data_IF_347222946247
#
_entry.id   IF_347222946247
#
_cell.length_a   1.000
_cell.length_b   1.000
_cell.length_c   1.000
_cell.angle_alpha   90.00
_cell.angle_beta   90.00
_cell.angle_gamma   90.00
#
_symmetry.space_group_name_H-M   'P 1'
#
loop_
_entity.id
_entity.type
_entity.pdbx_description
1 polymer ?
#
# COMPACT_ATOMS: atom_id res chain seq x y z
N UNK A 1 44.35 13.47 -22.58
CA UNK A 1 43.29 13.82 -23.06
C UNK A 1 42.29 12.27 -23.37
N UNK A 2 42.44 11.68 -24.49
CA UNK A 2 41.79 10.28 -24.46
C UNK A 2 40.91 9.76 -23.18
N UNK A 3 42.09 8.90 -21.73
CA UNK A 3 41.97 8.34 -20.61
C UNK A 3 40.79 9.14 -20.45
N UNK A 4 40.86 10.84 -20.29
CA UNK A 4 39.78 11.73 -19.46
C UNK A 4 38.63 11.43 -20.27
N UNK A 5 38.62 11.73 -21.77
CA UNK A 5 37.29 11.58 -22.31
C UNK A 5 36.58 9.62 -22.30
N UNK A 6 37.25 8.65 -21.92
CA UNK A 6 37.01 7.71 -21.58
C UNK A 6 36.51 7.69 -20.46
N UNK A 7 36.96 8.06 -19.22
CA UNK A 7 36.57 8.06 -17.68
C UNK A 7 34.97 8.75 -17.63
N UNK A 8 34.96 10.25 -18.56
CA UNK A 8 33.73 10.70 -18.47
C UNK A 8 32.49 10.18 -19.01
N UNK A 9 33.16 9.23 -20.58
CA UNK A 9 32.23 8.52 -20.49
C UNK A 9 31.64 7.25 -20.12
N UNK A 10 32.68 6.70 -19.34
CA UNK A 10 32.10 5.60 -17.93
C UNK A 10 31.18 5.93 -17.26
N UNK A 11 31.89 7.14 -16.93
CA UNK A 11 30.62 7.90 -15.51
C UNK A 11 29.19 8.41 -16.01
N UNK A 12 29.38 8.67 -17.09
CA UNK A 12 27.91 9.12 -17.96
C UNK A 12 27.29 8.29 -18.34
N UNK A 13 27.81 6.82 -18.86
CA UNK A 13 27.30 5.84 -18.73
C UNK A 13 26.78 5.17 -17.76
N UNK A 14 27.61 5.10 -16.40
CA UNK A 14 26.96 4.69 -14.99
C UNK A 14 25.86 5.47 -14.84
N UNK A 15 26.04 7.05 -14.35
CA UNK A 15 24.90 7.94 -14.35
C UNK A 15 23.39 7.67 -14.82
N UNK A 16 23.69 7.38 -16.06
CA UNK A 16 22.58 7.09 -17.13
C UNK A 16 21.79 5.71 -16.86
N UNK A 17 23.04 4.71 -16.48
CA UNK A 17 22.36 3.30 -15.84
C UNK A 17 21.14 3.50 -14.49
N UNK A 18 21.98 4.55 -13.29
CA UNK A 18 21.26 5.02 -12.33
C UNK A 18 19.92 5.44 -12.40
N UNK A 19 19.96 6.48 -13.34
CA UNK A 19 19.03 7.28 -13.67
C UNK A 19 17.69 6.97 -14.14
N UNK A 20 17.55 5.72 -15.21
CA UNK A 20 17.19 4.64 -15.87
C UNK A 20 16.84 3.47 -14.56
N UNK A 21 17.58 3.51 -14.05
CA UNK A 21 16.85 2.06 -13.03
C UNK A 21 16.28 2.63 -12.08
N UNK A 22 16.36 4.20 -11.63
CA UNK A 22 15.61 4.73 -10.93
C UNK A 22 13.93 5.14 -11.73
N UNK A 23 14.40 5.57 -12.88
CA UNK A 23 12.74 5.81 -13.36
C UNK A 23 11.93 4.66 -13.32
N UNK A 24 12.45 3.57 -13.87
CA UNK A 24 12.49 1.70 -13.94
C UNK A 24 11.23 1.34 -12.41
N UNK A 25 12.19 1.63 -11.52
CA UNK A 25 11.42 1.68 -10.39
C UNK A 25 10.36 2.60 -9.83
N UNK A 26 10.84 3.70 -10.13
CA UNK A 26 10.41 4.39 -8.85
C UNK A 26 9.34 5.85 -9.04
N UNK A 27 9.75 5.84 -10.64
CA UNK A 27 8.96 7.22 -11.22
C UNK A 27 7.78 6.59 -11.72
N UNK A 28 6.39 7.46 -11.35
CA UNK A 28 5.08 7.84 -11.58
C UNK A 28 4.50 8.83 -11.87
N UNK A 29 4.00 8.81 -13.20
CA UNK A 29 2.55 9.88 -13.29
C UNK A 29 1.78 9.45 -13.99
N UNK A 30 0.23 9.54 -12.20
CA UNK A 30 -0.45 8.82 -12.79
C UNK A 30 -1.22 9.08 -14.09
N UNK A 31 -1.65 8.33 -14.84
CA UNK A 31 -2.41 8.52 -16.17
C UNK A 31 -3.60 8.60 -15.77
N UNK A 32 -4.73 9.68 -15.49
CA UNK A 32 -6.27 9.68 -15.17
C UNK A 32 -6.49 8.43 -15.34
N UNK A 33 -6.40 7.34 -14.61
CA UNK A 33 -7.18 5.99 -14.65
C UNK A 33 -8.29 5.80 -14.49
N UNK A 34 -8.76 5.05 -15.60
CA UNK A 34 -10.29 4.83 -15.40
C UNK A 34 -10.65 3.86 -13.97
N UNK A 35 -11.70 4.38 -13.18
CA UNK A 35 -11.93 3.53 -11.98
C UNK A 35 -12.32 1.78 -12.38
N UNK A 36 -12.17 1.34 -13.62
CA UNK A 36 -12.18 0.43 -14.03
C UNK A 36 -10.70 -0.46 -14.78
N UNK A 37 -9.72 0.19 -14.44
CA UNK A 37 -8.24 -0.11 -14.64
C UNK A 37 -7.77 -1.08 -14.09
N UNK A 38 -8.42 -2.40 -14.37
CA UNK A 38 -7.45 -3.62 -13.57
C UNK A 38 -6.94 -4.69 -15.03
N UNK A 39 -5.86 -5.18 -14.52
CA UNK A 39 -5.37 -6.21 -15.64
C UNK A 39 -6.62 -7.16 -16.22
N UNK A 40 -6.29 -7.33 -17.02
CA UNK A 40 -7.52 -8.07 -18.19
C UNK A 40 -6.85 -9.99 -18.02
N UNK A 41 -6.70 -10.77 -16.79
CA UNK A 41 -6.31 -12.32 -16.45
C UNK A 41 -7.46 -12.75 -16.17
N UNK A 42 -7.27 -13.96 -17.03
CA UNK A 42 -8.30 -14.92 -16.17
C UNK A 42 -9.01 -14.86 -14.98
N UNK A 43 -7.98 -14.49 -14.02
CA UNK A 43 -8.50 -14.53 -12.38
C UNK A 43 -9.43 -13.35 -12.54
N UNK A 44 -9.16 -11.97 -12.98
CA UNK A 44 -10.00 -10.85 -13.03
C UNK A 44 -11.49 -11.14 -13.55
N UNK A 45 -10.90 -11.66 -15.00
CA UNK A 45 -12.20 -12.25 -15.54
C UNK A 45 -13.55 -12.55 -15.17
N UNK A 46 -12.87 -13.63 -13.90
CA UNK A 46 -13.83 -14.48 -12.91
C UNK A 46 -14.47 -13.78 -12.32
N UNK A 47 -14.24 -12.80 -12.14
CA UNK A 47 -14.06 -12.06 -10.11
C UNK A 47 -15.00 -10.60 -10.50
N UNK A 48 -14.74 -10.49 -12.09
CA UNK A 48 -15.73 -9.05 -12.75
C UNK A 48 -16.96 -8.67 -12.01
N UNK A 49 -17.82 -10.07 -12.06
CA UNK A 49 -19.01 -9.77 -11.60
C UNK A 49 -19.41 -9.61 -10.44
N UNK A 50 -18.55 -9.76 -9.72
CA UNK A 50 -18.66 -9.36 -8.18
C UNK A 50 -18.03 -7.82 -8.28
N UNK A 51 -17.04 -7.81 -8.70
CA UNK A 51 -16.12 -6.40 -8.60
C UNK A 51 -16.11 -5.43 -9.14
N UNK A 52 -17.19 -5.16 -10.79
CA UNK A 52 -17.41 -3.95 -11.45
C UNK A 52 -18.97 -3.51 -10.27
N UNK A 53 -19.89 -4.34 -9.37
CA UNK A 53 -20.96 -3.55 -9.15
C UNK A 53 -19.82 -3.42 -7.60
N UNK A 54 -18.98 -3.91 -7.04
CA UNK A 54 -18.69 -3.39 -5.93
C UNK A 54 -18.21 -1.70 -6.38
N UNK A 55 -17.42 -1.54 -7.40
CA UNK A 55 -17.20 -0.26 -7.65
C UNK A 55 -17.72 0.81 -7.97
N UNK A 56 -19.24 0.27 -8.54
CA UNK A 56 -20.25 1.33 -9.25
C UNK A 56 -21.02 1.56 -7.81
N UNK A 57 -21.18 1.10 -6.99
CA UNK A 57 -21.68 1.38 -5.44
C UNK A 57 -20.67 2.45 -5.08
N UNK A 58 -19.28 2.18 -4.71
CA UNK A 58 -18.08 3.46 -4.33
C UNK A 58 -18.47 4.21 -4.65
N UNK A 59 -18.26 4.53 -6.51
CA UNK A 59 -18.17 5.61 -6.78
C UNK A 59 -19.24 6.47 -6.96
N UNK A 60 -20.94 5.62 -6.94
CA UNK A 60 -22.00 6.57 -6.79
C UNK A 60 -22.04 7.04 -5.00
N UNK A 61 -21.17 6.95 -4.28
CA UNK A 61 -21.74 6.77 -3.19
C UNK A 61 -21.28 8.73 -2.86
N UNK A 62 -21.69 9.43 -1.84
CA UNK A 62 -21.39 10.96 -1.49
C UNK A 62 -20.33 10.48 -0.63
N UNK A 63 -19.35 11.64 -1.03
CA UNK A 63 -17.51 11.99 -0.84
C UNK A 63 -17.27 13.69 -0.54
N UNK A 64 -16.63 13.94 0.12
CA UNK A 64 -15.95 14.81 0.28
C UNK A 64 -14.38 15.13 0.05
N UNK A 65 -13.72 15.39 -0.96
CA UNK A 65 -12.92 15.61 -1.05
C UNK A 65 -12.12 16.39 -0.11
N UNK A 66 -11.09 16.06 0.02
CA UNK A 66 -9.97 16.41 0.98
C UNK A 66 -8.65 16.22 0.53
N UNK A 67 -8.19 17.47 1.28
CA UNK A 67 -6.14 17.46 1.15
C UNK A 67 -5.52 18.07 2.33
N UNK A 68 -4.29 17.19 2.18
CA UNK A 68 -3.32 17.53 3.43
C UNK A 68 -1.93 18.06 2.68
N UNK A 69 -1.44 18.86 3.55
CA UNK A 69 0.33 18.86 2.98
C UNK A 69 0.77 17.47 4.01
N UNK A 70 1.73 17.08 2.99
CA UNK A 70 3.01 15.93 3.68
C UNK A 70 3.82 16.66 4.58
N UNK A 71 5.03 16.00 4.93
CA UNK A 71 6.30 16.48 6.06
C UNK A 71 6.97 16.88 4.62
N UNK A 72 7.24 16.66 3.65
CA UNK A 72 8.07 17.24 2.64
C UNK A 72 7.56 18.01 1.81
N UNK A 73 5.86 18.97 1.88
CA UNK A 73 5.23 19.89 1.44
C UNK A 73 5.23 19.36 -0.23
N UNK A 74 4.64 18.09 0.09
CA UNK A 74 3.67 17.74 -1.35
C UNK A 74 2.27 17.89 -0.78
N UNK A 75 1.54 17.84 -1.82
CA UNK A 75 0.00 18.41 -1.67
C UNK A 75 -0.97 16.68 -1.75
N UNK A 76 -1.40 16.26 -0.70
CA UNK A 76 -1.88 15.06 -0.83
C UNK A 76 -3.60 15.37 -0.70
N UNK A 77 -3.74 14.18 -1.34
CA UNK A 77 -5.12 14.28 -1.11
C UNK A 77 -6.76 13.23 -1.29
N UNK A 78 -7.32 13.43 -0.86
CA UNK A 78 -8.31 12.03 -0.34
C UNK A 78 -9.64 11.88 -0.45
N UNK A 79 -10.54 10.94 -0.37
CA UNK A 79 -12.30 11.00 -0.48
C UNK A 79 -12.29 10.66 1.10
N UNK A 80 -12.96 12.03 1.72
CA UNK A 80 -13.98 11.06 2.91
C UNK A 80 -15.50 10.29 2.25
N UNK A 81 -15.69 9.61 3.41
CA UNK A 81 -16.53 8.97 3.18
C UNK A 81 -17.61 9.17 4.71
N UNK A 82 -18.87 9.79 4.56
CA UNK A 82 -19.59 10.36 5.58
C UNK A 82 -20.56 8.98 6.35
N UNK A 83 -20.47 8.39 7.05
CA UNK A 83 -21.67 7.76 7.23
C UNK A 83 -22.15 8.43 9.19
N UNK A 84 -21.82 8.70 10.03
CA UNK A 84 -22.15 9.54 11.01
C UNK A 84 -21.17 9.81 12.10
N UNK A 85 -21.83 10.67 12.90
CA UNK A 85 -20.82 11.72 13.45
C UNK A 85 -20.27 10.79 14.68
N UNK A 86 -19.31 11.49 14.97
CA UNK A 86 -18.23 10.43 16.34
C UNK A 86 -17.94 8.98 15.87
N UNK A 87 -18.60 8.40 14.38
CA UNK A 87 -18.29 6.76 13.95
C UNK A 87 -17.21 6.73 14.02
N UNK A 88 -16.58 5.39 14.56
CA UNK A 88 -14.90 5.38 13.99
C UNK A 88 -14.89 5.56 12.62
N UNK A 89 -13.14 5.97 12.51
CA UNK A 89 -12.70 6.22 11.15
C UNK A 89 -11.62 4.97 10.90
N UNK A 90 -11.90 4.62 9.39
CA UNK A 90 -11.12 3.92 8.90
C UNK A 90 -10.31 4.54 7.57
N UNK A 91 -8.91 4.50 7.60
CA UNK A 91 -7.73 5.15 6.80
C UNK A 91 -7.60 4.09 5.76
N UNK A 92 -7.93 4.05 4.81
CA UNK A 92 -7.86 3.27 3.17
C UNK A 92 -6.61 3.64 2.66
N UNK A 93 -5.35 2.84 2.16
CA UNK A 93 -3.83 2.67 1.64
C UNK A 93 -4.06 1.88 0.51
N UNK A 94 -4.13 2.31 -1.00
CA UNK A 94 -4.08 1.24 -2.01
C UNK A 94 -2.24 1.09 -2.40
N UNK A 95 -2.55 0.19 -3.48
CA UNK A 95 -0.96 -0.81 -4.01
C UNK A 95 -0.62 0.11 -4.65
N UNK A 96 0.37 -0.45 -5.32
CA UNK A 96 1.71 0.33 -6.00
C UNK A 96 0.94 0.68 -7.32
N UNK A 97 0.69 1.83 -7.83
CA UNK A 97 0.25 1.76 -9.17
C UNK A 97 -1.43 1.54 -9.33
N UNK A 98 -1.98 1.43 -7.83
CA UNK A 98 -2.94 0.62 -7.97
C UNK A 98 -4.14 1.94 -7.67
N UNK A 99 -5.20 1.39 -8.96
CA UNK A 99 -6.89 2.11 -8.34
C UNK A 99 -7.41 1.51 -7.10
N UNK A 100 -7.55 3.02 -6.23
CA UNK A 100 -7.91 2.93 -4.99
C UNK A 100 -9.76 2.05 -4.77
N UNK A 101 -10.75 2.66 -6.04
CA UNK A 101 -11.58 1.90 -6.11
C UNK A 101 -11.85 0.60 -6.64
N UNK A 102 -10.75 -0.14 -6.92
CA UNK A 102 -10.32 -1.47 -7.21
C UNK A 102 -9.94 -1.92 -5.78
N UNK A 103 -8.86 -1.45 -5.08
CA UNK A 103 -8.09 -1.85 -4.30
C UNK A 103 -9.38 -2.25 -2.88
N UNK A 104 -9.82 -1.29 -2.57
CA UNK A 104 -10.86 -1.22 -1.35
C UNK A 104 -12.61 -1.36 -1.74
N UNK A 105 -12.85 -1.72 -2.88
CA UNK A 105 -14.37 -1.77 -3.47
C UNK A 105 -14.99 -2.64 -2.40
N UNK A 106 -14.49 -3.60 -1.77
CA UNK A 106 -14.90 -4.84 -0.92
C UNK A 106 -14.79 -3.84 0.60
N UNK A 107 -13.79 -3.56 1.06
CA UNK A 107 -13.06 -3.53 2.34
C UNK A 107 -14.28 -1.75 2.70
N UNK A 108 -14.15 -0.66 1.71
CA UNK A 108 -15.30 0.00 1.82
C UNK A 108 -16.62 -0.36 2.26
N UNK A 109 -17.29 -1.39 1.14
CA UNK A 109 -18.69 -1.79 1.92
C UNK A 109 -18.78 -2.78 3.33
N UNK A 110 -17.91 -3.55 3.64
CA UNK A 110 -17.52 -3.99 4.92
C UNK A 110 -17.40 -2.71 5.52
N UNK A 111 -16.78 -1.69 6.00
CA UNK A 111 -16.57 -0.28 6.59
C UNK A 111 -17.92 0.22 6.88
N UNK A 112 -18.57 0.62 5.79
CA UNK A 112 -19.87 1.35 5.58
C UNK A 112 -20.92 0.50 6.05
N UNK A 113 -20.69 -0.59 6.13
CA UNK A 113 -22.30 -1.69 6.52
C UNK A 113 -22.03 -1.65 8.01
N UNK A 114 -20.55 -1.59 8.54
CA UNK A 114 -20.40 -1.85 9.92
C UNK A 114 -20.20 -0.47 10.53
N UNK A 115 -21.40 0.79 9.94
CA UNK A 115 -21.43 1.80 10.20
C UNK A 115 -19.60 2.91 10.55
N UNK A 116 -18.44 2.49 10.46
CA UNK A 116 -17.71 3.54 10.15
C UNK A 116 -17.54 4.29 9.16
N UNK A 117 -17.56 5.43 9.22
CA UNK A 117 -16.34 6.50 8.36
C UNK A 117 -15.27 6.09 7.63
N UNK A 118 -14.78 6.50 6.19
CA UNK A 118 -13.88 6.04 6.15
C UNK A 118 -13.24 7.00 5.02
N UNK A 119 -12.08 7.20 5.28
CA UNK A 119 -10.60 8.26 4.42
C UNK A 119 -10.05 7.31 3.78
N UNK A 120 -10.32 7.55 2.24
CA UNK A 120 -9.44 6.93 1.20
C UNK A 120 -8.71 7.43 0.81
N UNK A 121 -7.42 7.38 0.91
CA UNK A 121 -6.06 8.25 0.68
C UNK A 121 -5.72 8.40 -0.91
N UNK A 122 -5.55 8.92 -1.70
CA UNK A 122 -4.23 8.93 -2.63
C UNK A 122 -2.77 9.32 -2.20
N UNK A 123 -2.18 7.82 -2.10
CA UNK A 123 -0.75 7.75 -1.91
C UNK A 123 -0.26 9.04 -2.26
N UNK A 124 1.07 9.27 -2.49
CA UNK A 124 2.05 10.27 -2.87
C UNK A 124 2.33 9.68 -4.48
N UNK A 125 2.37 10.64 -5.81
CA UNK A 125 2.57 10.27 -6.97
C UNK A 125 0.88 9.59 -7.57
N UNK A 126 -0.30 9.48 -6.97
CA UNK A 126 -1.38 8.86 -7.16
C UNK A 126 -2.85 10.17 -7.19
N UNK A 127 -3.25 10.21 -8.13
CA UNK A 127 -4.73 10.59 -8.19
C UNK A 127 -4.54 11.91 -8.30
N UNK A 128 -5.06 12.62 -7.23
CA UNK A 128 -4.98 14.15 -7.39
C UNK A 128 -3.12 15.06 -6.29
N UNK A 129 -2.78 13.49 -5.93
CA UNK A 129 -1.81 13.63 -4.52
C UNK A 129 -0.43 14.27 -5.68
N UNK A 130 0.50 14.94 -5.15
CA UNK A 130 1.69 15.42 -5.83
C UNK A 130 3.04 14.41 -5.65
N UNK A 131 3.62 14.79 -6.03
CA UNK A 131 5.01 13.45 -6.57
C UNK A 131 4.95 13.22 -7.72
N UNK A 132 6.58 12.20 -7.86
CA UNK A 132 7.15 11.97 -9.00
C UNK A 132 7.52 10.20 -8.50
N UNK A 133 7.89 9.89 -7.10
CA UNK A 133 8.41 8.84 -6.86
C UNK A 133 7.89 7.48 -6.01
N UNK A 134 6.96 6.94 -6.10
CA UNK A 134 7.20 6.15 -5.26
C UNK A 134 8.35 5.30 -4.27
N UNK A 135 8.19 5.28 -3.22
CA UNK A 135 9.37 5.00 -1.80
C UNK A 135 8.79 3.54 -1.40
N UNK A 136 7.92 2.93 -1.70
CA UNK A 136 7.73 1.41 -1.54
C UNK A 136 7.21 1.38 -0.34
N UNK A 137 6.08 2.84 0.25
CA UNK A 137 6.08 2.52 1.93
C UNK A 137 6.84 3.64 2.48
N UNK A 138 8.39 3.82 1.98
CA UNK A 138 9.45 4.08 2.79
C UNK A 138 8.95 5.61 3.33
N UNK A 139 8.29 6.44 2.46
CA UNK A 139 8.11 8.05 2.65
C UNK A 139 6.59 7.95 2.74
N UNK A 140 5.35 6.62 2.09
CA UNK A 140 4.40 6.67 2.49
C UNK A 140 3.90 6.59 3.79
N UNK A 141 4.41 5.49 4.52
CA UNK A 141 4.52 5.93 6.04
C UNK A 141 3.96 6.96 6.90
N UNK A 142 5.05 8.17 5.99
CA UNK A 142 5.07 9.53 6.48
C UNK A 142 3.24 10.43 6.51
N UNK A 143 3.09 9.82 4.95
CA UNK A 143 2.28 10.45 4.68
C UNK A 143 1.00 10.10 5.47
N UNK A 144 1.00 9.06 6.05
CA UNK A 144 -0.35 8.00 6.61
C UNK A 144 -0.22 8.63 8.16
N UNK A 145 0.87 8.81 8.57
CA UNK A 145 1.22 9.61 10.34
C UNK A 145 -0.05 11.20 9.57
N UNK A 146 0.29 11.87 8.49
CA UNK A 146 -0.04 13.04 8.30
C UNK A 146 -1.43 13.14 7.95
N UNK A 147 -1.94 11.87 7.59
CA UNK A 147 -2.93 12.05 7.60
C UNK A 147 -3.90 11.49 8.87
N UNK A 148 -3.46 10.53 9.89
CA UNK A 148 -4.31 10.45 11.14
C UNK A 148 -4.08 11.76 11.69
N UNK A 149 -3.10 12.27 11.50
CA UNK A 149 -3.13 14.22 12.11
C UNK A 149 -4.20 14.82 11.76
N UNK A 150 -4.46 14.74 10.51
CA UNK A 150 -5.02 15.47 9.72
C UNK A 150 -6.18 14.81 10.62
N UNK A 151 -7.05 13.67 10.68
CA UNK A 151 -8.33 12.62 11.08
C UNK A 151 -8.15 13.19 12.57
N UNK A 152 -7.03 13.31 13.68
CA UNK A 152 -7.43 13.69 14.49
C UNK A 152 -7.99 15.05 15.30
N UNK A 153 -7.12 16.23 14.10
CA UNK A 153 -8.00 17.23 14.10
C UNK A 153 -8.97 18.01 13.69
N UNK A 154 -9.48 16.84 12.99
CA UNK A 154 -10.79 17.44 12.04
C UNK A 154 -12.29 16.52 12.80
N UNK A 155 -12.04 15.47 13.12
CA UNK A 155 -12.95 14.31 13.80
C UNK A 155 -12.85 14.40 15.27
N UNK A 156 -11.35 15.14 16.18
CA UNK A 156 -11.29 14.54 17.51
C UNK A 156 -10.84 13.07 17.66
N UNK A 157 -10.29 12.45 18.48
CA UNK A 157 -9.86 11.06 18.95
C UNK A 157 -10.66 10.16 18.74
N UNK A 158 -11.25 10.15 17.46
CA UNK A 158 -12.50 9.12 17.44
C UNK A 158 -11.22 7.75 17.12
N UNK A 159 -11.64 6.87 17.49
CA UNK A 159 -11.24 5.15 17.41
C UNK A 159 -10.72 5.17 15.61
N UNK A 160 -9.47 4.69 15.32
CA UNK A 160 -9.59 4.78 14.04
C UNK A 160 -8.54 3.08 13.70
N UNK A 161 -8.94 2.76 12.33
CA UNK A 161 -8.46 1.89 12.16
C UNK A 161 -7.66 2.12 10.52
N UNK A 162 -6.34 1.02 10.16
CA UNK A 162 -5.55 1.74 9.29
C UNK A 162 -5.76 -0.01 8.37
N UNK A 163 -6.36 0.58 7.23
CA UNK A 163 -6.33 -0.91 6.22
C UNK A 163 -5.54 -0.17 5.03
N UNK A 164 -4.87 -1.18 4.47
CA UNK A 164 -3.71 -1.23 3.65
C UNK A 164 -4.03 -2.59 2.19
N UNK A 165 -3.46 -2.35 1.34
CA UNK A 165 -3.83 -3.79 0.00
C UNK A 165 -2.67 -3.27 -0.08
N UNK A 166 -1.68 -4.81 -0.63
CA UNK A 166 -0.52 -4.32 -1.58
C UNK A 166 0.68 -3.52 -1.06
N UNK A 167 1.56 -2.53 -1.32
CA UNK A 167 2.46 -1.54 -1.37
C UNK A 167 1.70 -0.57 0.13
N UNK A 168 -0.14 -0.38 0.12
CA UNK A 168 -0.68 0.13 1.13
C UNK A 168 -0.67 -0.61 2.38
N UNK A 169 -0.42 -2.10 2.17
CA UNK A 169 -0.49 -3.19 3.34
C UNK A 169 0.96 -2.74 3.90
N UNK A 170 1.62 -2.93 2.84
CA UNK A 170 3.03 -2.80 3.58
C UNK A 170 3.72 -1.33 4.16
N UNK A 171 2.65 -0.56 3.81
CA UNK A 171 3.04 1.03 4.39
C UNK A 171 1.94 0.91 5.51
N UNK A 172 0.89 0.73 5.94
CA UNK A 172 0.13 0.45 7.14
C UNK A 172 0.95 -0.24 8.42
N UNK A 173 1.49 -1.47 7.74
CA UNK A 173 2.77 -2.31 8.50
C UNK A 173 3.83 -1.60 9.28
N UNK A 174 4.65 -0.70 8.46
CA UNK A 174 5.73 -0.07 8.87
C UNK A 174 5.23 1.44 9.71
N UNK A 175 4.03 1.82 9.41
CA UNK A 175 3.34 2.60 10.33
C UNK A 175 3.43 2.12 11.81
N UNK A 176 2.54 0.79 11.97
CA UNK A 176 2.59 0.03 13.00
C UNK A 176 3.85 0.24 14.19
N UNK A 177 5.34 0.17 13.56
CA UNK A 177 6.04 0.50 13.98
C UNK A 177 6.80 1.77 14.81
N UNK A 178 5.61 2.98 13.69
CA UNK A 178 5.82 4.39 14.31
C UNK A 178 5.16 4.88 15.61
N UNK A 179 5.95 5.67 16.18
CA UNK A 179 4.88 5.94 17.49
C UNK A 179 3.17 6.44 17.01
N UNK A 180 2.35 5.23 17.24
CA UNK A 180 1.01 5.70 17.23
C UNK A 180 0.37 6.28 17.85
N UNK A 181 -0.47 7.25 17.64
CA UNK A 181 -1.77 7.91 18.77
C UNK A 181 -2.31 6.62 19.63
N UNK A 182 -2.82 6.76 20.94
CA UNK A 182 -3.94 5.85 21.41
C UNK A 182 -5.07 5.25 20.75
N UNK A 183 -5.63 6.21 20.18
CA UNK A 183 -6.95 6.30 19.39
C UNK A 183 -6.79 5.13 17.86
N UNK A 184 -5.77 4.72 17.42
CA UNK A 184 -5.25 3.95 16.51
C UNK A 184 -5.35 2.49 16.88
N UNK A 185 -6.16 1.83 16.74
CA UNK A 185 -7.05 0.38 17.09
C UNK A 185 -6.43 -0.69 16.68
N UNK A 186 -6.53 -0.43 15.35
CA UNK A 186 -5.96 -2.17 14.88
C UNK A 186 -5.58 -1.54 13.15
N UNK A 187 -4.65 -2.68 12.71
CA UNK A 187 -4.52 -2.37 11.36
C UNK A 187 -4.67 -3.44 10.26
N UNK A 188 -4.99 -3.13 9.79
CA UNK A 188 -5.52 -4.38 8.53
C UNK A 188 -5.06 -4.31 7.11
N UNK A 189 -3.89 -5.58 7.05
CA UNK A 189 -2.67 -5.62 5.87
C UNK A 189 -3.49 -7.04 5.17
N UNK A 190 -3.33 -6.36 3.53
CA UNK A 190 -3.98 -7.57 2.54
C UNK A 190 -3.09 -7.45 1.91
N UNK A 191 -2.32 -8.66 1.63
CA UNK A 191 -1.77 -9.04 0.57
C UNK A 191 0.05 -8.16 0.94
N UNK A 192 0.39 -8.06 1.49
CA UNK A 192 1.91 -6.72 1.35
C UNK A 192 3.18 -7.99 1.54
N UNK A 193 4.05 -7.05 0.86
CA UNK A 193 5.60 -7.52 0.92
C UNK A 193 6.10 -7.70 2.29
N UNK A 194 6.86 -8.57 2.35
CA UNK A 194 7.84 -8.67 3.71
C UNK A 194 8.86 -7.33 3.60
N UNK A 195 9.22 -6.79 2.47
CA UNK A 195 10.51 -5.71 2.20
C UNK A 195 10.47 -5.02 1.30
N UNK A 196 10.70 -3.81 0.97
CA UNK A 196 10.64 -3.44 -0.44
C UNK A 196 11.44 -3.44 -1.28
N UNK A 197 12.87 -4.05 -0.60
CA UNK A 197 14.18 -5.13 -1.72
C UNK A 197 13.64 -6.22 -2.10
N UNK A 198 13.10 -6.82 -1.14
CA UNK A 198 12.08 -8.44 -1.91
C UNK A 198 11.62 -8.80 -2.68
N UNK A 199 10.68 -7.77 -2.71
CA UNK A 199 9.67 -7.19 -3.78
C UNK A 199 10.24 -6.90 -5.04
N UNK A 200 10.85 -6.19 -5.21
CA UNK A 200 11.74 -5.53 -6.39
C UNK A 200 13.14 -6.45 -6.52
N UNK A 201 13.30 -7.19 -5.84
CA UNK A 201 14.34 -8.43 -6.42
C UNK A 201 13.88 -9.39 -7.19
N UNK A 202 12.87 -9.52 -5.89
CA UNK A 202 11.45 -10.79 -6.92
C UNK A 202 10.99 -9.75 -8.40
N UNK A 203 10.21 -9.03 -8.53
CA UNK A 203 10.10 -8.12 -9.92
C UNK A 203 11.50 -8.41 -10.81
N UNK A 204 12.32 -7.61 -10.31
CA UNK A 204 13.81 -8.28 -11.35
C UNK A 204 13.99 -9.29 -12.16
N UNK A 205 13.87 -10.43 -11.30
CA UNK A 205 14.67 -11.77 -10.73
C UNK A 205 13.77 -12.50 -11.59
N UNK A 206 12.67 -12.96 -11.29
CA UNK A 206 11.28 -13.71 -11.61
C UNK A 206 10.09 -13.21 -12.56
N UNK A 207 9.96 -12.27 -12.30
CA UNK A 207 9.01 -11.59 -13.73
C UNK A 207 10.16 -11.23 -14.92
N UNK A 208 10.70 -9.96 -14.84
CA UNK A 208 11.74 -9.51 -15.71
C UNK A 208 12.78 -10.18 -16.41
N UNK A 209 13.24 -11.74 -15.72
CA UNK A 209 14.30 -12.32 -15.88
C UNK A 209 15.97 -11.90 -16.09
N UNK A 210 16.05 -10.40 -14.86
CA UNK A 210 17.24 -10.00 -14.98
C UNK A 210 18.38 -9.94 -14.11
N UNK A 211 19.43 -9.72 -14.19
CA UNK A 211 20.47 -10.66 -13.42
C UNK A 211 20.37 -9.47 -11.72
N UNK A 212 19.51 -9.58 -10.81
CA UNK A 212 19.73 -9.40 -9.62
C UNK A 212 20.87 -8.52 -9.10
N UNK A 213 21.70 -9.40 -9.49
CA UNK A 213 22.98 -9.13 -8.22
C UNK A 213 23.38 -8.00 -9.07
N UNK A 214 23.54 -7.57 -10.42
CA UNK A 214 23.81 -6.69 -11.05
C UNK A 214 23.26 -5.65 -10.91
N UNK A 215 21.58 -5.70 -11.10
CA UNK A 215 20.33 -4.17 -11.52
C UNK A 215 19.81 -3.56 -10.03
N UNK A 216 19.87 -4.61 -9.15
CA UNK A 216 19.53 -4.40 -7.66
C UNK A 216 20.25 -3.05 -7.29
N UNK A 217 21.73 -3.06 -7.08
CA UNK A 217 22.24 -1.77 -6.70
C UNK A 217 22.04 -0.51 -7.45
N UNK A 218 22.04 -0.73 -9.00
CA UNK A 218 21.85 0.46 -9.83
C UNK A 218 20.69 1.21 -9.12
N UNK A 219 19.69 0.56 -8.97
CA UNK A 219 18.10 0.63 -8.74
C UNK A 219 18.27 1.34 -7.41
N UNK A 220 18.40 0.65 -6.43
CA UNK A 220 18.84 0.95 -4.98
C UNK A 220 19.77 2.46 -5.14
N UNK A 221 21.06 2.37 -5.68
CA UNK A 221 21.26 3.59 -5.86
C UNK A 221 20.85 4.76 -6.62
N UNK A 222 20.19 4.20 -7.53
CA UNK A 222 19.36 5.39 -8.38
C UNK A 222 18.18 6.19 -7.27
N UNK A 223 17.45 4.99 -6.42
CA UNK A 223 16.86 5.80 -5.49
C UNK A 223 17.25 6.49 -4.53
N UNK A 224 18.27 6.41 -3.72
CA UNK A 224 18.84 7.05 -2.84
C UNK A 224 19.54 8.40 -3.21
N UNK A 225 20.04 8.10 -4.94
CA UNK A 225 20.30 9.66 -5.47
C UNK A 225 19.60 10.80 -6.29
N UNK A 226 18.50 10.50 -6.69
CA UNK A 226 17.59 10.90 -7.15
C UNK A 226 16.35 11.29 -6.32
N UNK A 227 15.89 9.87 -5.94
CA UNK A 227 14.33 10.12 -5.12
C UNK A 227 14.82 10.46 -3.52
N UNK A 228 15.91 10.29 -2.88
CA UNK A 228 16.47 11.10 -1.92
C UNK A 228 15.95 9.83 -0.99
N UNK A 229 15.82 9.01 -1.11
CA UNK A 229 15.11 7.70 -0.27
C UNK A 229 16.14 6.47 -0.30
N UNK A 230 16.03 5.28 1.12
CA UNK A 230 16.86 4.05 1.00
C UNK A 230 16.10 3.18 1.22
N UNK A 231 15.84 2.48 0.02
CA UNK A 231 14.95 1.65 -0.17
C UNK A 231 15.05 0.12 1.15
N UNK A 232 15.92 -0.01 2.11
CA UNK A 232 16.48 -0.53 3.40
C UNK A 232 16.51 0.50 4.56
N UNK A 233 15.73 1.24 4.45
CA UNK A 233 15.70 2.27 5.94
C UNK A 233 14.51 1.42 6.99
N UNK A 234 13.40 0.88 6.18
CA UNK A 234 12.59 0.15 7.15
C UNK A 234 11.66 -1.25 6.25
N UNK A 235 11.00 -2.06 6.78
CA UNK A 235 10.33 -2.99 6.28
C UNK A 235 8.80 -3.35 7.23
N UNK A 236 7.85 -3.71 6.69
CA UNK A 236 7.09 -4.58 7.17
C UNK A 236 7.06 -5.74 8.19
N UNK A 237 8.35 -6.51 7.82
CA UNK A 237 8.83 -7.72 9.17
C UNK A 237 9.51 -6.98 10.17
N UNK A 238 10.58 -5.64 9.73
CA UNK A 238 11.13 -4.93 11.13
C UNK A 238 9.93 -4.10 11.82
N UNK A 239 9.09 -3.44 11.47
CA UNK A 239 8.53 -2.68 11.70
C UNK A 239 7.51 -3.71 12.48
N UNK A 240 6.59 -4.58 12.15
CA UNK A 240 5.71 -5.27 12.99
C UNK A 240 6.15 -5.93 14.65
N UNK A 241 7.50 -5.87 14.61
CA UNK A 241 7.97 -6.14 16.01
C UNK A 241 8.17 -5.16 17.11
N UNK A 242 7.98 -4.01 16.34
CA UNK A 242 7.54 -2.95 17.43
C UNK A 242 6.21 -2.58 17.38
N UNK A 243 5.25 -3.32 16.56
CA UNK A 243 3.95 -2.93 16.78
C UNK A 243 2.89 -2.95 17.98
N UNK A 244 2.63 -2.01 18.52
CA UNK A 244 1.44 -2.00 19.69
C UNK A 244 0.31 -2.07 19.59
N UNK A 245 -0.43 -2.17 18.46
CA UNK A 245 -1.60 -2.55 18.07
C UNK A 245 -1.70 -3.68 17.21
N UNK A 246 -2.83 -4.38 17.48
CA UNK A 246 -3.35 -5.39 16.83
C UNK A 246 -3.55 -5.53 15.29
N UNK A 247 -2.89 -6.60 14.59
CA UNK A 247 -2.48 -6.54 13.51
C UNK A 247 -3.43 -8.05 12.60
N UNK A 248 -4.29 -7.46 11.81
CA UNK A 248 -5.09 -8.48 11.16
C UNK A 248 -3.97 -8.27 9.59
N UNK A 249 -3.42 -9.76 8.81
CA UNK A 249 -2.70 -9.84 7.78
C UNK A 249 -3.43 -10.73 6.96
N UNK A 250 -4.16 -10.85 5.73
CA UNK A 250 -5.19 -11.52 5.07
C UNK A 250 -4.04 -12.01 3.95
N UNK A 251 -3.59 -13.07 3.16
CA UNK A 251 -3.18 -13.10 2.13
C UNK A 251 -3.57 -14.27 1.23
N UNK A 252 -3.47 -14.24 0.33
CA UNK A 252 -3.75 -15.85 -0.36
C UNK A 252 -2.59 -16.50 -1.35
N UNK A 253 -3.21 -17.51 -1.21
CA UNK A 253 -1.85 -18.63 -1.19
C UNK A 253 -1.92 -18.79 -2.79
N UNK A 254 -2.70 -18.32 -3.82
CA UNK A 254 -2.06 -17.94 -5.12
C UNK A 254 -1.76 -16.61 -5.54
N UNK A 255 -1.19 -16.09 -4.57
CA UNK A 255 -0.76 -14.90 -5.04
C UNK A 255 1.07 -14.60 -5.53
N UNK A 256 0.97 -14.87 -7.00
CA UNK A 256 1.89 -14.95 -7.86
C UNK A 256 3.21 -13.76 -7.78
N UNK A 257 2.36 -12.51 -7.72
CA UNK A 257 2.93 -11.19 -7.71
C UNK A 257 3.72 -10.76 -6.15
N UNK A 258 3.11 -11.03 -4.82
CA UNK A 258 3.57 -10.84 -3.87
C UNK A 258 3.34 -12.24 -2.99
N UNK A 259 4.32 -12.61 -3.52
CA UNK A 259 4.19 -14.18 -2.99
C UNK A 259 3.88 -14.87 -1.46
N UNK A 260 2.43 -15.15 -1.05
CA UNK A 260 2.21 -15.97 -0.03
C UNK A 260 3.28 -15.95 1.51
N UNK A 261 4.51 -16.36 0.67
CA UNK A 261 5.88 -16.60 2.45
C UNK A 261 5.96 -15.29 3.02
N UNK A 262 6.20 -14.35 1.68
CA UNK A 262 6.16 -12.75 2.69
C UNK A 262 5.15 -12.32 3.72
N UNK A 263 3.71 -12.62 3.37
CA UNK A 263 3.19 -12.78 4.27
C UNK A 263 3.17 -13.69 5.69
N UNK A 264 3.62 -14.89 5.67
CA UNK A 264 4.32 -16.02 6.35
C UNK A 264 5.17 -15.39 7.01
N UNK A 265 6.47 -14.53 6.41
CA UNK A 265 7.56 -13.79 6.63
C UNK A 265 7.17 -12.94 7.74
N UNK A 266 6.46 -12.15 7.54
CA UNK A 266 5.61 -11.07 8.70
C UNK A 266 4.59 -11.84 9.63
N UNK A 267 3.75 -12.46 9.59
CA UNK A 267 3.58 -12.83 10.60
C UNK A 267 4.30 -13.82 11.60
N UNK A 268 5.40 -14.70 11.49
CA UNK A 268 6.41 -15.20 11.67
C UNK A 268 7.36 -14.02 12.79
N UNK A 269 7.26 -12.79 12.45
CA UNK A 269 7.84 -11.70 12.92
C UNK A 269 7.60 -11.34 14.31
N UNK A 270 6.16 -11.13 14.43
CA UNK A 270 5.36 -10.80 15.70
C UNK A 270 3.92 -11.59 16.07
N UNK A 271 4.00 -12.64 16.03
CA UNK A 271 3.27 -13.89 16.31
C UNK A 271 1.77 -13.37 17.30
N UNK A 272 2.03 -12.78 18.33
CA UNK A 272 1.36 -12.45 19.09
C UNK A 272 0.77 -11.45 19.17
N UNK A 273 0.95 -10.34 17.86
CA UNK A 273 0.03 -9.19 17.45
C UNK A 273 -0.23 -9.58 16.10
N UNK A 274 0.05 -10.32 15.24
CA UNK A 274 -0.58 -10.56 14.36
C UNK A 274 -1.78 -11.82 14.26
N UNK A 275 -2.74 -11.40 13.93
CA UNK A 275 -3.93 -13.15 13.29
C UNK A 275 -3.71 -12.65 11.81
N UNK A 276 -2.88 -14.33 11.61
CA UNK A 276 -2.78 -14.49 10.35
C UNK A 276 -4.04 -15.53 9.68
N UNK A 277 -4.44 -14.63 8.55
CA UNK A 277 -5.22 -16.28 7.74
C UNK A 277 -4.93 -15.80 6.11
N UNK A 278 -5.25 -17.01 5.19
CA UNK A 278 -4.90 -17.43 4.27
C UNK A 278 -6.21 -17.18 3.77
N UNK A 279 -6.50 -17.00 2.00
CA UNK A 279 -7.82 -17.08 1.62
C UNK A 279 -7.04 -18.27 0.23
N UNK A 280 -8.05 -19.06 0.48
CA UNK A 280 -7.46 -20.50 -0.37
C UNK A 280 -7.98 -19.83 -2.08
N UNK A 281 -7.13 -20.19 -2.89
CA UNK A 281 -7.01 -19.82 -4.41
C UNK A 281 -6.99 -18.41 -4.71
N UNK A 282 -6.75 -17.23 -3.61
CA UNK A 282 -6.69 -16.09 -4.12
C UNK A 282 -5.33 -15.75 -4.44
N UNK A 283 -5.50 -15.07 -5.86
CA UNK A 283 -4.76 -13.97 -6.46
C UNK A 283 -3.96 -12.74 -5.44
N UNK A 284 -3.21 -12.16 -6.33
CA UNK A 284 -2.80 -10.61 -5.66
C UNK A 284 -4.12 -9.54 -5.36
N UNK A 285 -4.41 -9.09 -4.33
CA UNK A 285 -5.35 -8.63 -3.93
C UNK A 285 -6.66 -8.60 -4.47
N UNK A 286 -7.06 -9.81 -4.78
CA UNK A 286 -8.30 -10.74 -5.04
C UNK A 286 -9.32 -11.10 -3.60
N UNK A 287 -8.58 -10.98 -2.58
CA UNK A 287 -8.97 -12.05 -1.59
C UNK A 287 -10.53 -12.11 -1.16
N UNK A 288 -10.64 -10.74 -0.98
CA UNK A 288 -12.29 -10.30 -1.03
C UNK A 288 -13.22 -10.73 -1.86
N UNK A 289 -13.08 -10.44 -3.70
CA UNK A 289 -13.32 -11.20 -4.45
C UNK A 289 -13.09 -12.73 -4.75
N UNK A 290 -12.18 -13.27 -4.56
CA UNK A 290 -12.06 -14.59 -4.38
C UNK A 290 -13.24 -15.25 -3.28
N UNK A 291 -13.19 -14.77 -2.14
CA UNK A 291 -13.83 -15.32 -1.10
C UNK A 291 -15.05 -14.08 -0.07
N UNK A 292 -15.82 -13.64 -0.46
CA UNK A 292 -16.37 -12.26 -0.11
C UNK A 292 -16.93 -12.76 1.52
N UNK A 293 -17.13 -14.14 1.91
CA UNK A 293 -17.89 -14.53 2.71
C UNK A 293 -16.91 -14.51 3.99
N UNK A 294 -16.00 -15.63 3.64
CA UNK A 294 -14.90 -15.46 4.87
C UNK A 294 -13.80 -14.49 5.05
N UNK A 295 -13.61 -13.82 3.64
CA UNK A 295 -12.87 -11.88 3.98
C UNK A 295 -13.88 -11.39 4.78
N UNK A 296 -14.88 -10.95 4.51
CA UNK A 296 -16.16 -9.97 5.36
C UNK A 296 -16.16 -10.77 7.28
N UNK A 297 -16.50 -11.86 7.14
CA UNK A 297 -16.22 -12.69 8.48
C UNK A 297 -15.06 -12.50 9.30
N UNK A 298 -13.83 -12.23 8.79
CA UNK A 298 -12.61 -12.05 9.23
C UNK A 298 -12.39 -10.68 9.72
N UNK A 299 -12.59 -9.95 8.68
CA UNK A 299 -12.28 -8.31 8.85
C UNK A 299 -13.48 -7.81 9.75
N UNK A 300 -14.96 -8.30 9.93
CA UNK A 300 -15.83 -7.90 11.06
C UNK A 300 -15.54 -8.66 12.14
N UNK A 301 -14.88 -9.70 12.59
CA UNK A 301 -14.42 -10.18 13.66
C UNK A 301 -13.28 -9.52 14.35
N UNK A 302 -12.33 -8.89 13.27
CA UNK A 302 -11.21 -8.46 13.83
C UNK A 302 -11.45 -6.96 14.25
N UNK A 303 -12.36 -6.32 13.73
CA UNK A 303 -12.84 -4.65 14.15
C UNK A 303 -13.48 -4.98 15.34
N UNK A 304 -14.50 -5.60 14.96
CA UNK A 304 -15.60 -5.31 16.72
C UNK A 304 -14.21 -6.14 17.92
N UNK A 305 -13.26 -6.72 17.80
CA UNK A 305 -12.13 -6.49 18.54
C UNK A 305 -11.41 -5.22 19.37
N UNK A 306 -11.47 -4.62 18.08
CA UNK A 306 -10.43 -3.41 17.87
C UNK A 306 -11.21 -1.71 18.60
N UNK A 307 -12.55 -1.90 18.52
CA UNK A 307 -13.30 -1.15 18.06
C UNK A 307 -14.36 -1.16 19.27
#
# INVERSE_FOLDING_TARGET
MLMLILLAAVLAAFLYALHFGYKLAFQYEDPLASPYNYPDTDQTRKVKPVLDPAIAAFLEAPYEDVSITSHDGLKLTGRYYHVSDGAPLEIQCHGYKGNPFVDFAGAWRIAKNAGRNVLLINQRCHGGSEGHTITFGILEKQDVMAWITYANNRFGQVPMLLNGVSMGAATVLMVSGMELPDNVKGIIADCPYDAPSNIIKKVLGQDMGMPVKLVYPLIRLGGMLYGKFNLNADSPVEAVKRSNVPILLIHGDDDRFVPHPMGCSIAAAAPETIEFHTIAGAAHAMNYVTDPESYRAIVTAFTERCL
#
